data_IF_280162298161
#
_entry.id   IF_280162298161
#
_cell.length_a   1.000
_cell.length_b   1.000
_cell.length_c   1.000
_cell.angle_alpha   90.00
_cell.angle_beta   90.00
_cell.angle_gamma   90.00
#
_symmetry.space_group_name_H-M   'P 1'
#
loop_
_entity.id
_entity.type
_entity.pdbx_description
1 polymer ?
#
# COMPACT_ATOMS: atom_id res chain seq x y z
N UNK A 1 38.34 7.71 7.55
CA UNK A 1 37.41 7.24 6.70
C UNK A 1 35.95 6.36 7.30
N UNK A 2 34.93 6.71 7.68
CA UNK A 2 33.63 6.49 8.16
C UNK A 2 33.49 5.27 6.94
N UNK A 3 32.94 4.17 7.40
CA UNK A 3 32.27 2.84 6.35
C UNK A 3 30.61 3.47 6.40
N UNK A 4 30.66 3.40 4.74
CA UNK A 4 29.44 3.40 3.92
C UNK A 4 28.73 2.26 4.03
N UNK A 5 27.54 2.82 4.78
CA UNK A 5 26.86 1.76 5.18
C UNK A 5 25.88 1.86 3.71
N UNK A 6 25.81 0.98 2.73
CA UNK A 6 25.25 0.78 1.57
C UNK A 6 23.80 -0.04 2.30
N UNK A 7 22.36 0.15 1.47
CA UNK A 7 21.39 -0.24 1.87
C UNK A 7 21.57 -1.60 0.63
N UNK A 8 21.00 -2.66 1.82
CA UNK A 8 20.34 -3.48 0.51
C UNK A 8 19.08 -3.92 0.17
N UNK A 9 19.42 -3.43 -1.46
CA UNK A 9 17.76 -3.51 -1.70
C UNK A 9 16.78 -4.05 -1.56
N UNK A 10 17.13 -5.52 -1.19
CA UNK A 10 16.53 -6.60 -1.02
C UNK A 10 15.29 -6.65 0.21
N UNK A 11 16.07 -6.58 1.13
CA UNK A 11 15.97 -6.31 2.77
C UNK A 11 15.39 -5.02 2.98
N UNK A 12 15.72 -4.09 2.41
CA UNK A 12 14.96 -2.83 2.48
C UNK A 12 13.40 -2.49 1.72
N UNK A 13 13.75 -3.16 0.46
CA UNK A 13 12.38 -3.45 -0.19
C UNK A 13 11.01 -4.63 0.86
N UNK A 14 11.66 -5.65 1.53
CA UNK A 14 11.52 -6.04 1.61
C UNK A 14 10.20 -5.64 3.42
N UNK A 15 11.55 -4.59 4.52
CA UNK A 15 10.49 -3.92 5.24
C UNK A 15 9.75 -3.05 4.68
N UNK A 16 9.96 -2.22 3.36
CA UNK A 16 9.05 -1.42 3.12
C UNK A 16 7.59 -1.93 2.54
N UNK A 17 7.89 -3.09 1.79
CA UNK A 17 6.77 -3.81 1.76
C UNK A 17 5.85 -4.25 2.74
N UNK A 18 6.48 -4.71 3.91
CA UNK A 18 5.75 -5.10 4.88
C UNK A 18 4.56 -4.27 5.53
N UNK A 19 4.88 -2.63 5.42
CA UNK A 19 4.45 -1.20 6.28
C UNK A 19 3.63 -1.36 5.09
N UNK A 20 3.65 -1.12 4.03
CA UNK A 20 2.58 -0.92 3.31
C UNK A 20 1.56 -1.68 3.20
N UNK A 21 1.89 -2.98 2.94
CA UNK A 21 0.65 -4.35 3.34
C UNK A 21 0.03 -4.01 4.24
N UNK A 22 0.83 -3.77 5.68
CA UNK A 22 -0.01 -3.42 6.96
C UNK A 22 -1.13 -2.55 6.85
N UNK A 23 -0.61 -1.33 5.87
CA UNK A 23 -1.34 -0.07 5.67
C UNK A 23 -2.56 -0.36 5.14
N UNK A 24 -2.22 -1.16 3.57
CA UNK A 24 -3.17 -1.89 3.09
C UNK A 24 -4.33 -2.52 3.29
N UNK A 25 -3.59 -3.17 4.67
CA UNK A 25 -4.44 -3.77 5.48
C UNK A 25 -5.90 -3.45 6.42
N UNK A 26 -5.00 -2.53 6.55
CA UNK A 26 -5.73 -1.03 7.56
C UNK A 26 -6.99 -0.72 6.67
N UNK A 27 -6.59 -0.37 5.67
CA UNK A 27 -7.55 0.65 4.45
C UNK A 27 -8.60 -0.72 4.08
N UNK A 28 -7.71 -2.27 3.44
CA UNK A 28 -9.66 -2.61 3.22
C UNK A 28 -9.79 -3.00 4.45
N UNK A 29 -9.94 -3.07 5.69
CA UNK A 29 -10.22 -3.50 6.65
C UNK A 29 -11.58 -2.11 6.80
N UNK A 30 -11.51 -0.87 7.12
CA UNK A 30 -11.99 0.34 6.73
C UNK A 30 -13.01 0.64 5.24
N UNK A 31 -12.30 0.10 4.58
CA UNK A 31 -13.26 -0.38 2.94
C UNK A 31 -14.08 -1.24 3.36
N UNK A 32 -13.97 -2.60 3.79
CA UNK A 32 -14.85 -3.48 3.80
C UNK A 32 -15.75 -3.34 4.91
N UNK A 33 -15.75 -2.55 6.19
CA UNK A 33 -16.98 -1.89 6.62
C UNK A 33 -18.06 -0.64 6.38
N UNK A 34 -17.27 -0.05 5.35
CA UNK A 34 -17.76 1.00 4.39
C UNK A 34 -18.94 0.54 3.94
N UNK A 35 -18.63 -0.80 3.09
CA UNK A 35 -19.38 -1.76 1.98
C UNK A 35 -20.40 -2.59 3.01
N UNK A 36 -20.08 -2.97 3.88
CA UNK A 36 -21.00 -3.49 4.78
C UNK A 36 -22.18 -2.74 5.49
N UNK A 37 -21.79 -1.32 5.97
CA UNK A 37 -22.45 -0.09 6.56
C UNK A 37 -23.78 0.24 5.35
N UNK A 38 -23.00 0.40 3.96
CA UNK A 38 -23.65 0.75 2.59
C UNK A 38 -24.87 -0.90 2.24
N UNK A 39 -24.64 -1.81 2.60
CA UNK A 39 -24.99 -2.74 2.36
C UNK A 39 -26.35 -3.34 3.07
N UNK A 40 -26.09 -2.75 4.63
CA UNK A 40 -26.80 -3.16 5.72
C UNK A 40 -28.32 -1.40 5.09
N UNK A 41 -27.90 -0.51 5.08
CA UNK A 41 -28.56 1.01 4.56
C UNK A 41 -29.59 1.03 3.14
N UNK A 42 -28.60 -0.11 2.47
CA UNK A 42 -29.58 -0.47 1.40
C UNK A 42 -30.78 -1.47 1.90
N UNK A 43 -30.49 -2.44 2.52
CA UNK A 43 -31.24 -3.60 2.62
C UNK A 43 -32.34 -3.15 3.23
N UNK A 44 -32.07 -2.03 4.42
CA UNK A 44 -33.45 -1.34 5.14
C UNK A 44 -33.81 -0.83 4.70
N UNK A 45 -33.67 -0.68 3.17
CA UNK A 45 -34.46 0.53 2.09
C UNK A 45 -34.73 2.25 2.86
N UNK A 46 -33.06 2.33 3.36
CA UNK A 46 -32.88 3.82 4.08
C UNK A 46 -32.31 4.49 3.11
N UNK A 47 -31.28 3.86 2.26
CA UNK A 47 -31.03 4.08 0.84
C UNK A 47 -31.43 3.28 -0.09
N UNK A 48 -31.48 4.19 -1.33
CA UNK A 48 -31.79 3.43 -3.08
C UNK A 48 -30.66 3.11 -3.17
N UNK A 49 -31.11 1.92 -4.10
CA UNK A 49 -29.63 0.36 -4.61
C UNK A 49 -29.21 1.67 -6.05
N UNK A 50 -30.08 2.26 -6.87
CA UNK A 50 -30.08 3.50 -7.46
C UNK A 50 -29.18 4.26 -8.00
N UNK A 51 -29.13 5.05 -6.36
CA UNK A 51 -28.45 6.22 -6.29
C UNK A 51 -26.94 5.84 -5.90
N UNK A 52 -26.55 4.61 -5.01
CA UNK A 52 -25.91 4.10 -5.01
C UNK A 52 -25.37 3.28 -5.90
N UNK A 53 -25.22 3.48 -6.92
CA UNK A 53 -24.57 2.81 -8.03
C UNK A 53 -24.00 1.23 -8.05
N UNK A 54 -25.11 0.71 -6.69
CA UNK A 54 -25.18 -0.94 -6.25
C UNK A 54 -26.02 -1.61 -7.11
N UNK A 55 -25.95 -2.13 -8.20
CA UNK A 55 -27.16 -2.72 -8.53
C UNK A 55 -27.04 -4.36 -8.34
N UNK A 56 -27.60 -4.66 -7.66
CA UNK A 56 -27.01 -5.90 -6.61
C UNK A 56 -26.14 -6.11 -5.22
N UNK A 57 -27.28 -6.45 -4.14
CA UNK A 57 -26.90 -6.25 -3.21
C UNK A 57 -25.41 -7.37 -2.37
N UNK A 58 -25.04 -7.98 -3.74
CA UNK A 58 -24.54 -9.25 -3.60
C UNK A 58 -22.93 -8.69 -3.73
N UNK A 59 -22.97 -7.28 -4.87
CA UNK A 59 -21.52 -7.17 -5.18
C UNK A 59 -20.99 -6.33 -4.64
N UNK A 60 -21.19 -5.33 -3.51
CA UNK A 60 -20.82 -4.42 -2.25
C UNK A 60 -20.00 -5.56 -1.24
N UNK A 61 -21.11 -6.33 -0.73
CA UNK A 61 -20.36 -7.63 -0.14
C UNK A 61 -18.67 -8.02 -0.91
N UNK A 62 -18.83 -8.53 -1.78
CA UNK A 62 -17.63 -9.45 -2.58
C UNK A 62 -16.77 -8.00 -2.63
N UNK A 63 -17.55 -6.56 -3.18
CA UNK A 63 -16.01 -6.01 -3.12
C UNK A 63 -15.62 -5.50 -1.75
N UNK A 64 -16.19 -5.63 -1.03
CA UNK A 64 -16.03 -5.63 0.79
C UNK A 64 -14.76 -6.69 1.39
N UNK A 65 -15.61 -7.29 0.84
CA UNK A 65 -14.21 -9.13 1.18
C UNK A 65 -13.07 -9.02 0.36
N UNK A 66 -13.12 -8.75 -0.82
CA UNK A 66 -12.61 -8.54 -2.07
C UNK A 66 -11.17 -7.38 -1.56
N UNK A 67 -11.77 -6.01 -1.38
CA UNK A 67 -10.81 -5.09 -0.61
C UNK A 67 -9.84 -5.92 1.27
N UNK A 68 -10.25 -6.31 1.54
CA UNK A 68 -9.56 -7.20 2.63
C UNK A 68 -8.38 -7.73 2.18
N UNK A 69 -8.11 -8.23 0.85
CA UNK A 69 -7.43 -9.06 0.35
C UNK A 69 -6.31 -8.35 -0.89
N UNK A 70 -7.19 -7.68 -1.82
CA UNK A 70 -6.74 -6.95 -2.41
C UNK A 70 -5.80 -5.62 -2.03
N UNK A 71 -6.93 -4.91 -1.08
CA UNK A 71 -5.47 -3.82 -0.81
C UNK A 71 -4.19 -3.69 -0.36
N UNK A 72 -4.03 -5.03 1.30
CA UNK A 72 -2.76 -5.45 1.01
C UNK A 72 -2.16 -6.05 0.06
N UNK A 73 -1.84 -6.89 -0.59
CA UNK A 73 -1.48 -7.50 -1.85
C UNK A 73 -0.76 -6.15 -2.39
N UNK A 74 -1.46 -5.41 -2.95
CA UNK A 74 -1.53 -4.41 -4.07
C UNK A 74 -0.43 -3.40 -3.15
N UNK A 75 -0.88 -3.01 -1.88
CA UNK A 75 -0.02 -1.99 -1.33
C UNK A 75 1.15 -2.51 -0.95
N UNK A 76 1.35 -3.93 -0.64
CA UNK A 76 2.89 -4.79 0.19
C UNK A 76 3.45 -4.45 -1.26
N UNK A 77 2.70 -4.92 -2.65
CA UNK A 77 3.57 -5.37 -4.02
C UNK A 77 4.50 -3.96 -4.26
N UNK A 78 3.55 -2.83 -4.26
CA UNK A 78 4.19 -1.61 -4.64
C UNK A 78 5.09 -0.88 -3.46
N UNK A 79 4.75 -0.97 -2.49
CA UNK A 79 5.79 -1.00 -0.81
C UNK A 79 6.76 -1.37 -1.23
N UNK A 80 7.33 -2.62 -1.45
CA UNK A 80 8.13 -3.65 -2.04
C UNK A 80 9.29 -2.83 -2.92
N UNK A 81 8.35 -2.61 -4.26
CA UNK A 81 9.16 -1.76 -5.49
C UNK A 81 9.39 -0.39 -4.96
N UNK A 82 9.05 0.36 -4.34
CA UNK A 82 8.93 1.37 -3.75
C UNK A 82 10.41 1.75 -2.91
N UNK A 83 10.44 0.69 -2.22
CA UNK A 83 11.74 0.55 -1.07
C UNK A 83 12.87 -0.39 -1.93
N UNK A 84 12.98 -0.97 -3.03
CA UNK A 84 13.84 -1.39 -3.83
C UNK A 84 14.63 -0.50 -4.44
N UNK A 85 13.75 0.79 -5.35
CA UNK A 85 13.78 2.08 -5.97
C UNK A 85 14.28 2.51 -5.20
N UNK A 86 13.88 3.21 -3.67
CA UNK A 86 14.61 4.06 -2.83
C UNK A 86 16.45 3.34 -2.53
N UNK A 87 16.24 2.34 -2.40
CA UNK A 87 17.62 1.94 -1.87
C UNK A 87 18.61 2.15 -2.75
N UNK A 88 18.50 1.84 -4.51
CA UNK A 88 19.22 1.85 -5.54
C UNK A 88 19.67 3.35 -5.47
N UNK A 89 18.39 3.90 -5.66
CA UNK A 89 18.45 5.98 -5.49
C UNK A 89 19.87 5.98 -4.45
N UNK A 90 19.11 5.87 -3.06
CA UNK A 90 20.04 6.12 -2.02
C UNK A 90 21.52 5.49 -2.24
N UNK A 91 21.64 4.22 -2.63
CA UNK A 91 22.72 3.95 -2.82
C UNK A 91 23.86 4.48 -3.89
N UNK A 92 23.00 5.07 -5.04
CA UNK A 92 23.32 5.85 -6.40
C UNK A 92 24.30 7.33 -5.80
N UNK A 93 22.96 7.90 -5.33
CA UNK A 93 24.14 9.19 -4.79
C UNK A 93 24.67 9.06 -3.46
N UNK A 94 24.95 8.05 -3.03
CA UNK A 94 25.90 8.00 -1.59
C UNK A 94 27.29 7.68 -2.31
N UNK A 95 27.06 7.25 -3.31
CA UNK A 95 28.21 6.48 -4.52
C UNK A 95 29.25 7.71 -5.13
N UNK A 96 27.81 8.88 -5.52
CA UNK A 96 28.20 9.93 -6.26
C UNK A 96 29.19 10.89 -5.75
N UNK A 97 28.38 11.34 -4.27
CA UNK A 97 28.38 12.15 -3.73
C UNK A 97 29.88 12.07 -3.12
N UNK A 98 30.56 11.31 -2.60
CA UNK A 98 31.65 10.59 -1.73
C UNK A 98 32.68 10.34 -2.51
N UNK A 99 32.45 10.52 -4.04
CA UNK A 99 33.60 10.21 -4.89
C UNK A 99 34.40 11.71 -5.34
N UNK A 100 33.88 12.24 -4.75
CA UNK A 100 34.91 13.82 -5.04
C UNK A 100 35.26 14.58 -3.58
N UNK A 101 36.50 14.00 -2.98
CA UNK A 101 36.87 14.80 -1.78
C UNK A 101 36.80 16.47 -2.41
N UNK A 102 36.24 17.04 -1.02
CA UNK A 102 36.35 18.56 -1.31
C UNK A 102 38.05 18.78 -1.30
N UNK A 103 38.29 20.09 -2.59
CA UNK A 103 39.50 20.33 -3.11
C UNK A 103 39.57 21.00 -2.05
N UNK A 104 40.20 21.37 -0.82
CA UNK A 104 41.34 22.18 -0.13
C UNK A 104 42.43 22.95 -1.08
#
# INVERSE_FOLDING_TARGET
MEKQNTLNPYNFGKLQGLIFFTIGLICGVLYSFGGLIIDCLVSLNILSAEAMSTPGLSKGTLLAFGALLGMPIISGVCGFVLGVIEALIFNYFTTSFYHKPPKL
#
